data_IF_145098658577
#
_entry.id   IF_145098658577
#
_cell.length_a   1.000
_cell.length_b   1.000
_cell.length_c   1.000
_cell.angle_alpha   90.00
_cell.angle_beta   90.00
_cell.angle_gamma   90.00
#
_symmetry.space_group_name_H-M   'P 1'
#
loop_
_entity.id
_entity.type
_entity.pdbx_description
1 polymer ?
#
# COMPACT_ATOMS: atom_id res chain seq x y z
N UNK A 1 -8.04 46.60 -25.59
CA UNK A 1 -9.62 45.87 -24.77
C UNK A 1 -9.62 44.23 -24.82
N UNK A 2 -8.87 43.26 -24.20
CA UNK A 2 -8.72 41.54 -23.76
C UNK A 2 -10.39 41.96 -23.43
N UNK A 3 -11.06 41.25 -24.32
CA UNK A 3 -12.32 40.59 -24.11
C UNK A 3 -12.30 39.39 -22.85
N UNK A 4 -12.54 39.51 -22.06
CA UNK A 4 -13.30 38.49 -20.78
C UNK A 4 -14.32 37.84 -20.92
N UNK A 5 -13.74 36.95 -22.19
CA UNK A 5 -14.53 35.21 -21.81
C UNK A 5 -15.58 35.07 -20.68
N UNK A 6 -16.51 35.33 -20.62
CA UNK A 6 -17.50 35.01 -19.74
C UNK A 6 -17.15 33.24 -19.31
N UNK A 7 -16.20 32.80 -18.39
CA UNK A 7 -16.49 31.53 -18.32
C UNK A 7 -17.98 31.10 -17.95
N UNK A 8 -18.52 30.34 -18.87
CA UNK A 8 -20.33 29.88 -18.61
C UNK A 8 -19.91 28.90 -17.25
N UNK A 9 -20.10 29.26 -15.99
CA UNK A 9 -20.18 28.26 -15.13
C UNK A 9 -21.25 27.84 -14.91
N UNK A 10 -21.27 26.06 -15.34
CA UNK A 10 -22.22 25.73 -15.35
C UNK A 10 -22.26 25.59 -13.56
N UNK A 11 -23.40 25.89 -13.41
CA UNK A 11 -23.83 25.28 -11.74
C UNK A 11 -24.22 24.12 -11.83
N UNK A 12 -23.60 23.38 -10.80
CA UNK A 12 -24.37 22.22 -10.22
C UNK A 12 -25.62 21.74 -9.81
N UNK A 13 -26.39 20.84 -10.17
CA UNK A 13 -27.96 20.65 -9.63
C UNK A 13 -27.74 20.21 -7.91
N UNK A 14 -28.66 20.53 -7.31
CA UNK A 14 -28.16 20.54 -5.80
C UNK A 14 -28.37 19.09 -5.47
N UNK A 15 -28.71 18.19 -6.33
CA UNK A 15 -28.57 16.73 -6.17
C UNK A 15 -26.63 15.98 -6.82
N UNK A 16 -26.20 16.95 -7.68
CA UNK A 16 -24.41 16.66 -7.71
C UNK A 16 -24.33 17.16 -6.60
N UNK A 17 -24.60 18.20 -6.02
CA UNK A 17 -23.65 18.57 -5.00
C UNK A 17 -23.57 17.61 -3.65
N UNK A 18 -24.88 17.00 -3.73
CA UNK A 18 -25.31 16.28 -2.48
C UNK A 18 -24.50 14.99 -2.75
N UNK A 19 -24.52 14.27 -4.12
CA UNK A 19 -23.84 13.30 -4.21
C UNK A 19 -22.06 13.52 -3.98
N UNK A 20 -21.62 14.71 -4.63
CA UNK A 20 -20.00 14.52 -4.41
C UNK A 20 -19.66 14.55 -2.87
N UNK A 21 -20.51 15.44 -2.50
CA UNK A 21 -19.89 15.56 -1.10
C UNK A 21 -20.28 13.98 -0.22
N UNK A 22 -21.19 13.62 -0.62
CA UNK A 22 -21.29 11.98 0.54
C UNK A 22 -19.96 10.94 -0.66
N UNK A 23 -19.82 11.22 -1.34
CA UNK A 23 -18.37 10.49 -2.46
C UNK A 23 -17.37 11.05 -1.84
N UNK A 24 -17.31 12.91 -1.72
CA UNK A 24 -15.71 13.05 -0.69
C UNK A 24 -15.55 12.09 0.95
N UNK A 25 -16.98 12.32 1.68
CA UNK A 25 -16.70 11.99 2.51
C UNK A 25 -16.52 10.39 2.08
N UNK A 26 -16.97 9.58 1.13
CA UNK A 26 -16.37 8.00 1.35
C UNK A 26 -14.66 7.61 1.15
N UNK A 27 -14.41 8.59 0.32
CA UNK A 27 -12.79 8.43 -0.20
C UNK A 27 -12.03 9.06 1.07
N UNK A 28 -12.85 10.09 1.99
CA UNK A 28 -12.00 10.53 3.19
C UNK A 28 -11.85 9.32 4.03
N UNK A 29 -12.72 8.49 4.10
CA UNK A 29 -12.73 7.18 5.36
C UNK A 29 -12.10 6.14 4.94
N UNK A 30 -11.99 5.70 3.27
CA UNK A 30 -10.78 5.15 2.48
C UNK A 30 -9.38 5.41 2.87
N UNK A 31 -8.94 6.92 2.33
CA UNK A 31 -7.72 7.11 2.82
C UNK A 31 -7.62 6.65 4.22
N UNK A 32 -7.93 7.40 5.49
CA UNK A 32 -7.78 7.03 6.61
C UNK A 32 -7.67 5.21 7.11
N UNK A 33 -9.00 4.81 6.22
CA UNK A 33 -8.69 3.01 6.57
C UNK A 33 -7.09 3.03 5.78
N UNK A 34 -6.88 3.08 4.69
CA UNK A 34 -5.81 3.07 3.98
C UNK A 34 -4.48 3.63 4.91
N UNK A 35 -4.30 4.67 5.91
CA UNK A 35 -3.46 5.25 6.31
C UNK A 35 -3.25 4.27 7.71
N UNK A 36 -4.90 3.27 8.06
CA UNK A 36 -4.49 2.43 9.29
C UNK A 36 -3.74 1.42 9.14
N UNK A 37 -3.89 1.12 7.78
CA UNK A 37 -3.28 -0.31 7.17
C UNK A 37 -2.18 -0.28 7.22
N UNK A 38 -0.96 1.14 6.35
CA UNK A 38 0.21 1.17 6.37
C UNK A 38 0.63 1.45 7.24
N UNK A 39 0.31 1.93 8.83
CA UNK A 39 0.86 1.80 10.43
C UNK A 39 0.46 0.25 10.46
N UNK A 40 -0.28 -0.14 10.20
CA UNK A 40 0.11 -1.87 10.51
C UNK A 40 0.71 -2.23 9.74
N UNK A 41 0.93 -2.52 8.62
CA UNK A 41 2.12 -3.31 7.84
C UNK A 41 3.48 -2.67 8.46
N UNK A 42 3.72 -1.57 9.17
CA UNK A 42 4.90 -0.88 9.50
C UNK A 42 5.35 -1.43 10.73
N UNK A 43 4.56 -1.84 11.62
CA UNK A 43 4.42 -2.51 12.86
C UNK A 43 4.20 -3.91 12.61
N UNK A 44 4.35 -4.76 11.71
CA UNK A 44 4.09 -6.34 11.70
C UNK A 44 5.65 -6.02 10.84
N UNK A 45 6.48 -5.43 10.07
CA UNK A 45 7.51 -5.37 10.35
C UNK A 45 8.56 -5.27 10.86
N UNK A 46 8.05 -4.42 11.78
CA UNK A 46 9.65 -3.81 13.22
C UNK A 46 9.28 -5.34 13.98
N UNK A 47 7.77 -5.85 14.48
CA UNK A 47 7.82 -6.80 14.87
C UNK A 47 8.69 -8.15 14.23
N UNK A 48 8.44 -8.40 13.24
CA UNK A 48 9.78 -9.69 12.47
C UNK A 48 10.88 -9.52 12.80
N UNK A 49 11.36 -8.19 12.43
CA UNK A 49 12.50 -7.71 12.64
C UNK A 49 13.38 -8.13 14.10
N UNK A 50 12.28 -7.51 14.99
CA UNK A 50 12.60 -7.45 16.65
C UNK A 50 12.36 -8.89 16.62
N UNK A 51 11.77 -10.09 16.76
CA UNK A 51 11.28 -11.80 17.24
C UNK A 51 12.75 -12.46 16.17
N UNK A 52 13.34 -11.82 15.11
CA UNK A 52 14.61 -12.26 14.53
C UNK A 52 15.32 -12.02 15.15
N UNK A 53 15.76 -10.64 15.42
CA UNK A 53 16.76 -10.68 16.36
C UNK A 53 16.75 -11.49 17.71
N UNK A 54 15.85 -11.65 18.18
CA UNK A 54 15.48 -12.10 19.62
C UNK A 54 16.16 -13.44 19.76
N UNK A 55 15.70 -13.92 18.70
CA UNK A 55 16.00 -15.42 18.30
C UNK A 55 17.74 -15.84 17.63
N UNK A 56 17.85 -14.52 16.78
CA UNK A 56 19.42 -14.58 16.65
C UNK A 56 20.62 -14.65 18.26
N UNK A 57 20.01 -13.67 18.91
CA UNK A 57 20.68 -13.52 20.18
C UNK A 57 20.54 -14.69 20.97
N UNK A 58 19.24 -15.17 21.04
CA UNK A 58 18.97 -16.57 22.21
C UNK A 58 19.28 -17.82 21.81
N UNK A 59 19.53 -17.97 20.55
CA UNK A 59 19.58 -19.46 19.68
C UNK A 59 20.75 -19.78 19.02
N UNK A 60 21.49 -18.48 18.24
CA UNK A 60 22.54 -18.79 17.29
C UNK A 60 24.18 -18.22 18.40
N UNK A 61 24.49 -19.68 18.44
CA UNK A 61 26.04 -19.03 19.09
C UNK A 61 27.31 -18.89 18.23
N UNK A 62 27.93 -18.86 18.51
CA UNK A 62 29.22 -18.55 16.93
C UNK A 62 29.85 -19.99 16.36
N UNK A 63 28.62 -21.00 16.59
CA UNK A 63 29.90 -22.09 15.57
C UNK A 63 28.70 -22.25 14.42
N UNK A 64 27.64 -21.58 14.29
CA UNK A 64 26.16 -21.99 12.56
C UNK A 64 26.87 -20.52 11.99
N UNK A 65 27.48 -20.11 11.40
CA UNK A 65 27.71 -18.73 10.71
C UNK A 65 27.15 -18.45 9.27
N UNK A 66 26.69 -19.50 9.15
CA UNK A 66 25.86 -19.98 7.40
C UNK A 66 24.40 -19.72 8.10
N UNK A 67 24.07 -20.36 8.89
CA UNK A 67 22.43 -20.33 9.64
C UNK A 67 22.67 -18.81 9.94
N UNK A 68 23.29 -17.74 10.66
CA UNK A 68 23.76 -16.34 11.05
C UNK A 68 23.42 -15.66 9.78
N UNK A 69 24.15 -15.96 8.89
CA UNK A 69 24.30 -15.09 7.29
C UNK A 69 22.59 -15.03 6.69
N UNK A 70 21.82 -16.32 6.77
CA UNK A 70 20.78 -16.63 5.93
C UNK A 70 19.46 -15.99 6.89
N UNK A 71 19.71 -15.85 8.36
CA UNK A 71 18.34 -15.38 9.34
C UNK A 71 18.41 -13.71 9.45
N UNK A 72 20.19 -13.23 9.18
CA UNK A 72 20.13 -11.97 9.45
C UNK A 72 19.33 -11.43 7.72
N UNK A 73 19.35 -12.23 6.87
CA UNK A 73 19.20 -11.33 5.85
C UNK A 73 16.98 -10.94 5.83
N UNK A 74 16.74 -12.06 6.72
CA UNK A 74 15.19 -11.98 6.78
C UNK A 74 14.30 -10.67 7.16
N UNK A 75 15.47 -9.63 8.08
CA UNK A 75 14.55 -7.85 8.48
C UNK A 75 15.08 -7.29 7.06
N UNK A 76 16.13 -7.47 6.13
CA UNK A 76 16.31 -6.74 4.93
C UNK A 76 15.22 -7.35 4.31
N UNK A 77 14.65 -8.47 3.71
CA UNK A 77 13.35 -8.86 2.81
C UNK A 77 12.31 -8.50 3.59
N UNK A 78 12.05 -8.49 4.78
CA UNK A 78 10.57 -8.40 5.05
C UNK A 78 10.57 -6.73 4.99
N UNK A 79 11.34 -6.17 5.22
CA UNK A 79 11.14 -4.37 5.56
C UNK A 79 11.70 -4.35 4.36
N UNK A 80 11.75 -4.45 2.78
CA UNK A 80 11.26 -4.58 1.52
C UNK A 80 9.50 -4.78 0.90
N UNK A 81 10.02 -5.85 1.52
CA UNK A 81 8.37 -6.18 1.08
C UNK A 81 7.28 -5.70 2.02
N UNK A 82 7.21 -5.26 3.11
CA UNK A 82 6.38 -4.33 3.53
C UNK A 82 6.31 -2.81 3.30
N UNK A 83 7.82 -2.75 2.60
CA UNK A 83 7.90 -0.94 2.11
C UNK A 83 7.25 -0.56 0.86
N UNK A 84 7.61 -1.71 -0.11
CA UNK A 84 6.90 -1.84 -1.38
C UNK A 84 4.91 -2.24 -1.43
N UNK A 85 5.21 -2.94 -0.44
CA UNK A 85 3.98 -3.17 -0.14
C UNK A 85 2.92 -1.63 0.34
N UNK A 86 3.40 -0.28 1.45
CA UNK A 86 3.32 0.70 1.95
C UNK A 86 3.03 1.64 0.70
N UNK A 87 4.27 1.68 -0.31
CA UNK A 87 4.15 2.49 -1.23
C UNK A 87 3.28 2.41 -2.02
N UNK A 88 2.85 1.57 -2.24
CA UNK A 88 1.21 1.03 -3.06
C UNK A 88 0.13 1.62 -2.37
N UNK A 89 0.21 1.50 -1.11
CA UNK A 89 -1.02 2.58 -0.48
C UNK A 89 -0.55 3.51 -0.65
N UNK A 90 0.37 3.84 -0.35
CA UNK A 90 0.32 5.62 -1.01
C UNK A 90 0.04 6.23 -1.80
N UNK A 91 0.29 5.52 -3.02
CA UNK A 91 0.04 5.76 -4.44
C UNK A 91 -1.19 5.59 -4.67
N UNK A 92 -2.07 5.08 -4.14
CA UNK A 92 -3.52 4.76 -3.85
C UNK A 92 -4.31 6.56 -3.03
N UNK A 93 -3.85 6.37 -2.25
CA UNK A 93 -4.20 7.48 -1.48
C UNK A 93 -3.54 9.08 -2.24
N UNK A 94 -2.54 8.88 -2.97
CA UNK A 94 -2.48 10.14 -3.44
C UNK A 94 -3.24 9.96 -4.82
N UNK A 95 -4.20 8.73 -5.57
CA UNK A 95 -4.90 8.96 -6.85
C UNK A 95 -6.19 9.38 -6.09
N UNK A 96 -6.79 8.84 -5.03
CA UNK A 96 -7.75 9.41 -4.17
C UNK A 96 -7.53 10.85 -3.74
N UNK A 97 -6.53 11.55 -3.03
CA UNK A 97 -6.44 12.57 -3.06
C UNK A 97 -5.93 14.09 -4.19
N UNK A 98 -6.07 13.16 -5.51
CA UNK A 98 -5.98 14.00 -6.75
C UNK A 98 -7.09 14.18 -7.17
N UNK A 99 -8.07 13.41 -6.79
CA UNK A 99 -9.39 12.99 -7.30
C UNK A 99 -10.17 13.99 -6.67
N UNK A 100 -10.01 13.67 -5.14
CA UNK A 100 -10.83 14.82 -4.12
C UNK A 100 -10.22 16.51 -4.90
N UNK A 101 -9.25 16.13 -4.80
CA UNK A 101 -9.21 18.24 -5.38
C UNK A 101 -9.41 18.40 -6.65
N UNK A 102 -9.75 17.58 -7.69
CA UNK A 102 -10.72 17.98 -8.50
C UNK A 102 -12.10 18.08 -8.45
N UNK A 103 -12.33 17.43 -7.48
CA UNK A 103 -14.16 17.87 -6.88
C UNK A 103 -14.05 19.31 -6.10
N UNK A 104 -12.83 19.73 -5.86
CA UNK A 104 -13.02 20.89 -4.56
C UNK A 104 -12.95 22.01 -6.18
N UNK A 105 -11.99 21.98 -6.80
CA UNK A 105 -11.27 22.81 -7.96
C UNK A 105 -12.92 23.15 -9.01
N UNK A 106 -14.08 21.69 -8.89
CA UNK A 106 -15.69 22.05 -9.52
C UNK A 106 -16.43 23.48 -8.90
N UNK A 107 -15.76 22.80 -7.01
CA UNK A 107 -17.22 23.49 -6.28
C UNK A 107 -16.25 25.52 -6.20
N UNK A 108 -15.22 25.56 -6.20
CA UNK A 108 -14.48 26.81 -5.93
C UNK A 108 -14.61 27.31 -7.65
N UNK A 109 -15.25 26.61 -8.74
CA UNK A 109 -15.32 26.87 -10.02
C UNK A 109 -14.47 27.74 -10.53
N UNK A 110 -12.96 26.85 -10.53
CA UNK A 110 -12.07 27.06 -11.18
C UNK A 110 -11.89 26.20 -12.45
N UNK A 111 -12.40 25.05 -12.34
CA UNK A 111 -12.82 23.69 -13.39
C UNK A 111 -13.67 24.29 -14.34
N UNK A 112 -13.05 24.09 -15.84
CA UNK A 112 -13.75 24.72 -17.07
C UNK A 112 -14.39 23.12 -17.73
N UNK A 113 -13.52 22.18 -17.00
CA UNK A 113 -14.20 20.89 -17.62
C UNK A 113 -15.65 20.30 -16.24
N UNK A 114 -16.72 20.77 -17.04
CA UNK A 114 -17.83 20.68 -16.39
C UNK A 114 -18.34 19.23 -17.01
N UNK A 115 -17.95 18.81 -18.38
CA UNK A 115 -18.04 17.72 -18.71
C UNK A 115 -17.30 16.61 -18.04
N UNK A 116 -18.01 15.93 -17.20
CA UNK A 116 -18.22 14.83 -16.82
C UNK A 116 -17.20 14.39 -15.64
N UNK A 117 -17.57 15.03 -14.79
CA UNK A 117 -17.00 13.76 -13.20
C UNK A 117 -17.66 12.74 -13.55
N UNK A 118 -16.56 11.92 -14.19
CA UNK A 118 -16.77 10.09 -13.80
C UNK A 118 -16.62 10.04 -12.31
N UNK A 119 -18.09 9.11 -11.71
CA UNK A 119 -17.21 8.77 -10.42
C UNK A 119 -16.19 8.02 -9.91
N UNK A 120 -16.03 8.34 -8.49
CA UNK A 120 -14.80 7.73 -8.12
C UNK A 120 -14.63 6.23 -9.25
N UNK A 121 -15.25 5.27 -9.25
CA UNK A 121 -14.73 4.00 -10.15
C UNK A 121 -14.07 4.12 -11.49
N UNK A 122 -15.18 4.95 -12.30
CA UNK A 122 -14.92 4.92 -13.18
C UNK A 122 -13.31 5.94 -14.10
N UNK A 123 -13.49 6.67 -12.99
CA UNK A 123 -11.79 7.73 -12.64
C UNK A 123 -10.91 6.51 -12.67
N UNK A 124 -11.12 5.68 -11.68
CA UNK A 124 -10.15 4.74 -11.32
C UNK A 124 -10.15 3.38 -12.38
N UNK A 125 -10.72 3.26 -13.05
CA UNK A 125 -10.94 2.29 -14.21
C UNK A 125 -10.08 3.12 -15.47
N UNK A 126 -10.79 4.17 -15.85
CA UNK A 126 -10.17 5.03 -16.97
C UNK A 126 -9.06 5.10 -17.11
N UNK A 127 -8.17 5.45 -15.58
CA UNK A 127 -6.72 5.82 -15.78
C UNK A 127 -5.76 4.25 -15.31
N UNK A 128 -6.87 3.00 -15.82
CA UNK A 128 -6.24 1.72 -15.39
C UNK A 128 -5.73 1.49 -13.66
N UNK A 129 -5.51 2.69 -13.02
CA UNK A 129 -4.73 2.17 -11.79
C UNK A 129 -5.54 1.14 -10.60
N UNK A 130 -7.04 1.01 -11.06
CA UNK A 130 -7.43 -0.58 -10.43
C UNK A 130 -6.84 -1.76 -10.94
N UNK A 131 -6.50 -2.02 -12.00
CA UNK A 131 -6.17 -3.12 -12.72
C UNK A 131 -3.87 -3.01 -12.00
N UNK A 132 -3.24 -1.89 -11.99
CA UNK A 132 -2.10 -1.79 -11.14
C UNK A 132 -2.01 -2.29 -10.07
N UNK A 133 -2.86 -1.60 -9.16
CA UNK A 133 -3.22 -1.33 -7.26
C UNK A 133 -3.28 -3.02 -7.29
N UNK A 134 -4.47 -3.68 -7.74
CA UNK A 134 -4.41 -5.22 -7.43
C UNK A 134 -3.73 -5.99 -7.70
N UNK A 135 -2.95 -5.90 -9.23
CA UNK A 135 -1.47 -6.74 -9.67
C UNK A 135 -0.66 -6.77 -8.48
N UNK A 136 -0.26 -5.67 -8.09
CA UNK A 136 0.97 -5.39 -6.94
C UNK A 136 0.92 -5.89 -5.73
N UNK A 137 -0.51 -5.95 -5.13
CA UNK A 137 -1.03 -6.34 -4.04
C UNK A 137 -1.05 -7.96 -4.02
N UNK A 138 -1.66 -8.11 -5.29
CA UNK A 138 -0.77 -9.87 -5.26
C UNK A 138 -0.09 -10.65 -5.24
N UNK A 139 0.78 -9.65 -6.13
CA UNK A 139 2.37 -10.68 -5.85
C UNK A 139 2.75 -10.16 -4.52
N UNK A 140 2.67 -8.72 -3.71
CA UNK A 140 2.99 -8.80 -2.63
C UNK A 140 2.48 -9.91 -1.59
N UNK A 141 0.88 -10.54 -1.40
CA UNK A 141 0.43 -11.47 -1.01
C UNK A 141 1.29 -12.58 -1.58
N UNK A 142 1.23 -13.43 -2.34
CA UNK A 142 2.16 -14.62 -3.01
C UNK A 142 3.68 -14.26 -2.50
N UNK A 143 4.35 -13.47 -2.39
CA UNK A 143 5.59 -13.03 -2.12
C UNK A 143 5.95 -13.26 -0.47
N UNK A 144 4.93 -12.38 0.81
CA UNK A 144 4.41 -13.01 1.89
C UNK A 144 4.60 -14.63 2.03
N UNK A 145 3.58 -15.01 1.15
CA UNK A 145 3.01 -16.62 1.85
C UNK A 145 4.21 -17.27 1.43
N UNK A 146 5.08 -17.27 0.58
CA UNK A 146 6.07 -18.19 -0.16
C UNK A 146 7.53 -17.26 0.94
N UNK A 147 7.83 -16.23 1.24
CA UNK A 147 8.53 -16.23 2.26
C UNK A 147 8.29 -16.96 3.87
N UNK A 148 7.04 -16.50 3.92
CA UNK A 148 6.62 -17.33 5.12
C UNK A 148 7.33 -19.11 4.86
N UNK A 149 6.35 -19.74 4.00
CA UNK A 149 6.75 -21.08 3.57
C UNK A 149 8.28 -21.02 3.78
N UNK A 150 9.05 -20.52 2.91
CA UNK A 150 10.52 -20.90 2.77
C UNK A 150 10.91 -20.62 4.51
N UNK A 151 10.58 -19.99 5.51
CA UNK A 151 10.91 -19.62 7.01
C UNK A 151 10.51 -20.59 7.47
N UNK A 152 9.58 -21.07 7.48
CA UNK A 152 8.69 -22.48 8.17
C UNK A 152 9.79 -23.87 7.83
N UNK A 153 9.98 -23.93 6.02
CA UNK A 153 11.19 -25.35 5.99
C UNK A 153 12.48 -24.70 7.14
N UNK A 154 12.84 -23.66 6.76
CA UNK A 154 14.31 -23.32 7.31
C UNK A 154 14.21 -23.13 8.61
N UNK A 155 13.36 -23.34 9.54
CA UNK A 155 13.63 -23.18 10.91
C UNK A 155 13.19 -24.57 11.34
N UNK A 156 11.77 -25.70 10.10
CA UNK A 156 11.61 -26.67 10.72
C UNK A 156 13.15 -27.67 10.44
N UNK A 157 13.49 -27.69 9.32
CA UNK A 157 14.68 -28.76 8.69
C UNK A 157 16.01 -29.03 8.84
N UNK A 158 16.47 -27.33 8.66
CA UNK A 158 17.65 -26.94 9.08
C UNK A 158 18.53 -27.87 10.34
N UNK A 159 17.47 -27.58 11.47
CA UNK A 159 18.37 -28.25 13.08
C UNK A 159 18.62 -30.03 12.80
N UNK A 160 17.92 -30.41 12.12
CA UNK A 160 17.58 -32.06 11.71
C UNK A 160 18.42 -32.19 10.77
N UNK A 161 19.42 -31.42 9.79
CA UNK A 161 20.50 -31.34 8.63
C UNK A 161 21.65 -31.32 9.42
N UNK A 162 21.78 -30.26 10.32
CA UNK A 162 23.27 -29.97 10.89
C UNK A 162 23.73 -31.20 11.78
N UNK A 163 22.48 -31.45 12.63
CA UNK A 163 22.28 -32.88 13.57
C UNK A 163 23.05 -33.91 12.70
N UNK A 164 22.59 -34.30 11.48
CA UNK A 164 23.11 -35.42 11.10
C UNK A 164 24.06 -35.31 10.21
N UNK A 165 24.81 -33.64 9.46
CA UNK A 165 26.01 -33.83 8.78
C UNK A 165 27.19 -33.89 9.86
N UNK A 166 26.77 -33.60 11.51
CA UNK A 166 27.96 -33.52 12.27
C UNK A 166 28.33 -34.42 13.03
N UNK A 167 27.88 -35.82 12.17
CA UNK A 167 28.01 -37.19 12.98
C UNK A 167 28.70 -37.91 12.12
#
# INVERSE_FOLDING_TARGET
MINLSTTNKVSLTASQSEYLKSEAAKLNAEVEKLLAETRSREKYSLTIMAAVAVWVFTHLNNQNVTLLKAVSGVPFITTLIYGISTKALYDNIKWIGIYLRRIEDQFLGDAQDSLGLLGWEKYFEAENKKKRFVQITWIIWILQLLFAAILFILVSFIPEIIIRAGH
#
